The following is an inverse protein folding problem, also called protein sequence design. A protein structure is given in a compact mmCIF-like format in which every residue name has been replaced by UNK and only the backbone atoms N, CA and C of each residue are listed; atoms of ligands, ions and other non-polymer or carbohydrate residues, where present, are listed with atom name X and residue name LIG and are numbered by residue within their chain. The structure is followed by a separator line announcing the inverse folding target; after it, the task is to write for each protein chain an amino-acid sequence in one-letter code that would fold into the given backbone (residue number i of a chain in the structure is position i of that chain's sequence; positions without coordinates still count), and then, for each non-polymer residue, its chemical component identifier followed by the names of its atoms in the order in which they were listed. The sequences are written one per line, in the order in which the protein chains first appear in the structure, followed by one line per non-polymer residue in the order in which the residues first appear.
data_IF_128563072352
#
_entry.id   IF_128563072352
#
_cell.length_a   1.000
_cell.length_b   1.000
_cell.length_c   1.000
_cell.angle_alpha   90.00
_cell.angle_beta   90.00
_cell.angle_gamma   90.00
#
_symmetry.space_group_name_H-M   'P 1'
#
loop_
_entity.id
_entity.type
_entity.pdbx_description
1 polymer ?
#
# COMPACT_ATOMS: atom_id res chain seq x y z
N UNK A 1 11.83 2.35 10.13
CA UNK A 1 11.08 1.12 11.17
C UNK A 1 10.55 0.28 9.97
N UNK A 2 11.37 -1.46 9.80
CA UNK A 2 10.82 -2.16 8.76
C UNK A 2 9.41 -2.69 10.08
N UNK A 3 8.48 -2.64 9.37
CA UNK A 3 6.99 -2.89 10.33
C UNK A 3 7.27 -4.91 9.85
N UNK A 4 8.13 -5.94 10.50
CA UNK A 4 8.25 -7.15 10.72
C UNK A 4 6.65 -7.53 11.21
N UNK A 5 5.61 -7.17 10.71
CA UNK A 5 4.27 -7.93 11.35
C UNK A 5 4.06 -8.66 9.90
N UNK A 6 4.94 -10.68 10.49
CA UNK A 6 4.97 -11.28 8.93
C UNK A 6 3.46 -11.81 8.97
N UNK A 7 2.41 -11.54 9.95
CA UNK A 7 1.01 -12.04 9.69
C UNK A 7 0.24 -10.45 8.80
N UNK A 8 0.57 -9.14 8.66
CA UNK A 8 -0.60 -8.72 7.93
C UNK A 8 -0.31 -8.95 6.39
N UNK A 9 -1.62 -8.41 6.10
CA UNK A 9 -1.85 -8.48 4.50
C UNK A 9 -1.32 -7.43 4.25
N UNK A 10 -0.75 -7.46 2.48
CA UNK A 10 0.60 -6.32 2.35
C UNK A 10 -0.23 -5.52 2.02
N UNK A 11 -1.36 -5.06 1.61
CA UNK A 11 -2.04 -3.71 2.33
C UNK A 11 -1.87 -2.72 3.04
N UNK A 12 -2.39 -3.72 4.39
CA UNK A 12 -2.05 -2.93 5.62
C UNK A 12 -0.29 -2.88 6.04
N UNK A 13 0.76 -3.83 5.41
CA UNK A 13 2.06 -3.43 5.81
C UNK A 13 1.96 -2.17 4.80
N UNK A 14 1.52 -2.02 3.88
CA UNK A 14 1.94 -1.24 2.98
C UNK A 14 1.35 0.14 3.57
N UNK A 15 -0.05 0.53 3.92
CA UNK A 15 -0.75 1.76 4.78
C UNK A 15 0.20 1.72 5.70
N UNK A 16 0.86 0.87 6.76
CA UNK A 16 1.63 1.51 8.13
C UNK A 16 3.23 2.08 7.46
N UNK A 17 3.73 1.35 6.53
CA UNK A 17 4.75 1.69 5.74
C UNK A 17 4.59 3.42 5.35
N UNK A 18 3.45 3.72 4.91
CA UNK A 18 3.17 4.89 3.97
C UNK A 18 2.97 6.34 5.72
N UNK A 19 1.97 5.62 6.36
CA UNK A 19 1.87 6.55 7.77
C UNK A 19 3.23 6.79 8.59
N UNK A 20 4.23 5.83 8.67
CA UNK A 20 5.34 6.05 9.23
C UNK A 20 6.36 6.57 8.29
N UNK A 21 5.87 6.97 6.94
CA UNK A 21 6.75 7.54 6.40
C UNK A 21 6.45 9.07 6.29
N UNK A 22 5.18 9.64 6.33
CA UNK A 22 4.75 10.69 6.97
C UNK A 22 4.46 11.35 5.09
N UNK A 23 4.05 10.01 4.13
CA UNK A 23 3.39 9.56 2.86
C UNK A 23 2.02 10.15 2.84
N UNK A 24 1.50 9.65 3.89
CA UNK A 24 0.18 9.67 4.00
C UNK A 24 -0.29 10.01 5.70
N UNK A 25 -1.25 10.50 6.00
CA UNK A 25 -1.52 10.97 7.42
C UNK A 25 -2.27 9.96 8.05
N UNK A 26 -3.40 9.44 7.31
CA UNK A 26 -4.29 8.13 7.97
C UNK A 26 -4.55 6.97 6.56
N UNK A 27 -5.63 6.00 7.26
CA UNK A 27 -6.34 5.32 6.22
C UNK A 27 -7.38 5.99 4.96
N UNK A 28 -7.94 7.45 5.34
CA UNK A 28 -8.49 8.34 4.54
C UNK A 28 -7.62 8.52 3.62
N UNK A 29 -6.26 9.02 3.35
CA UNK A 29 -6.17 9.59 2.11
C UNK A 29 -5.27 8.33 1.28
N UNK A 30 -5.73 6.78 1.69
CA UNK A 30 -5.25 5.66 1.10
C UNK A 30 -6.26 5.28 0.37
N UNK A 31 -7.54 5.62 1.27
CA UNK A 31 -8.89 5.58 0.74
C UNK A 31 -9.36 6.13 -0.83
N UNK A 32 -8.69 7.32 -0.90
CA UNK A 32 -8.68 8.55 -1.63
C UNK A 32 -8.04 8.26 -2.90
N UNK A 33 -6.95 7.97 -2.14
CA UNK A 33 -6.05 7.59 -3.86
C UNK A 33 -6.00 5.94 -4.45
N UNK A 34 -6.55 5.30 -3.80
CA UNK A 34 -7.17 3.99 -4.17
C UNK A 34 -8.67 3.98 -4.69
N UNK A 35 -9.55 4.84 -4.74
CA UNK A 35 -10.66 5.42 -4.87
C UNK A 35 -11.57 4.26 -4.40
N UNK A 36 -11.41 3.92 -3.38
CA UNK A 36 -12.33 3.04 -2.29
C UNK A 36 -13.12 3.24 -1.24
N UNK A 37 -14.17 3.22 -0.43
CA UNK A 37 -14.26 3.27 0.69
C UNK A 37 -13.56 2.74 1.94
N UNK A 38 -13.78 3.21 2.93
CA UNK A 38 -12.91 2.98 4.23
C UNK A 38 -13.65 1.40 4.62
N UNK A 39 -14.90 1.53 4.38
CA UNK A 39 -15.76 0.52 4.36
C UNK A 39 -15.02 -1.12 3.78
N UNK A 40 -14.68 -0.81 2.53
CA UNK A 40 -14.36 -1.48 1.83
C UNK A 40 -13.30 -2.56 2.21
N UNK A 41 -11.70 -1.49 3.14
CA UNK A 41 -10.86 -1.77 3.32
C UNK A 41 -11.48 -2.74 4.95
N UNK A 42 -11.63 -2.10 5.51
CA UNK A 42 -12.57 -2.63 7.17
C UNK A 42 -13.10 -4.17 6.39
N UNK A 43 -14.05 -4.64 5.74
CA UNK A 43 -14.07 -5.61 5.19
C UNK A 43 -13.50 -6.55 5.12
N UNK A 44 -12.08 -6.23 4.16
CA UNK A 44 -10.70 -6.75 3.83
C UNK A 44 -10.42 -7.43 4.98
N UNK A 45 -10.03 -6.79 6.21
CA UNK A 45 -9.56 -7.33 7.63
C UNK A 45 -10.63 -7.78 8.02
N UNK A 46 -11.72 -7.74 8.27
CA UNK A 46 -12.26 -8.74 8.62
C UNK A 46 -12.93 -10.78 8.37
N UNK A 47 -12.45 -9.90 6.68
CA UNK A 47 -12.51 -11.33 5.97
C UNK A 47 -11.26 -12.01 5.37
N UNK A 48 -9.96 -11.63 5.78
CA UNK A 48 -8.74 -11.61 5.58
C UNK A 48 -8.64 -12.09 4.53
N UNK A 49 -8.87 -11.45 3.53
CA UNK A 49 -9.21 -11.40 2.06
C UNK A 49 -8.37 -10.48 1.68
N UNK A 50 -7.44 -10.46 0.25
CA UNK A 50 -7.46 -9.95 -0.43
C UNK A 50 -7.70 -8.31 -0.96
N UNK A 51 -7.51 -7.33 -0.99
CA UNK A 51 -7.90 -6.26 -2.55
C UNK A 51 -7.99 -6.86 -3.85
N UNK A 52 -8.97 -6.74 -4.46
CA UNK A 52 -9.21 -6.71 -5.77
C UNK A 52 -8.40 -6.32 -6.90
N UNK A 53 -7.63 -6.86 -7.87
CA UNK A 53 -6.63 -6.30 -8.72
C UNK A 53 -6.90 -5.14 -9.48
N UNK A 54 -8.03 -4.08 -9.46
CA UNK A 54 -8.39 -2.44 -9.56
C UNK A 54 -7.64 -1.96 -8.47
N UNK A 55 -7.58 -2.68 -7.32
CA UNK A 55 -7.34 -1.97 -6.19
C UNK A 55 -6.02 -1.99 -6.06
N UNK A 56 -5.30 -3.03 -6.41
CA UNK A 56 -4.08 -3.36 -6.49
C UNK A 56 -3.19 -2.22 -7.34
N UNK A 57 -3.92 -2.16 -8.65
CA UNK A 57 -3.16 -1.22 -9.75
C UNK A 57 -3.37 -0.05 -9.21
N UNK A 58 -4.52 0.23 -8.78
CA UNK A 58 -4.60 1.81 -7.89
C UNK A 58 -3.16 2.30 -7.18
N UNK A 59 -2.96 0.87 -5.82
CA UNK A 59 -2.01 1.49 -5.21
C UNK A 59 -0.77 1.16 -5.55
N UNK A 60 -0.47 0.51 -6.95
CA UNK A 60 0.99 0.45 -7.77
C UNK A 60 0.93 1.87 -8.02
N UNK A 61 0.09 2.99 -8.54
CA UNK A 61 -0.25 3.94 -9.81
C UNK A 61 0.62 4.76 -8.67
N UNK A 62 -0.06 4.88 -7.17
CA UNK A 62 0.00 5.80 -6.43
C UNK A 62 1.76 5.65 -5.56
N UNK A 63 2.53 4.41 -5.39
CA UNK A 63 3.44 4.21 -5.23
C UNK A 63 4.43 4.28 -6.05
N UNK A 64 4.17 4.53 -7.50
CA UNK A 64 5.23 4.64 -8.61
C UNK A 64 5.01 6.21 -8.81
N UNK A 65 4.30 7.21 -7.98
CA UNK A 65 4.48 8.67 -8.23
C UNK A 65 4.83 9.07 -7.13
N UNK A 66 4.75 8.21 -5.64
CA UNK A 66 6.14 8.95 -4.73
C UNK A 66 7.13 8.03 -4.67
N UNK A 67 7.21 7.56 -5.49
CA UNK A 67 8.36 6.67 -6.17
C UNK A 67 9.23 7.71 -6.99
N UNK A 68 8.75 8.48 -7.83
CA UNK A 68 8.86 9.36 -8.65
C UNK A 68 9.37 10.99 -7.68
N UNK A 69 8.83 11.10 -7.17
CA UNK A 69 8.90 12.89 -6.03
C UNK A 69 9.79 12.14 -4.97
N UNK A 70 10.11 11.07 -4.75
CA UNK A 70 10.99 10.56 -3.34
C UNK A 70 12.50 10.97 -4.00
N UNK A 71 12.80 12.33 -2.81
CA UNK A 71 14.83 12.36 -3.37
C UNK A 71 15.57 11.27 -1.97
N UNK A 72 15.04 10.67 -1.43
CA UNK A 72 15.02 9.91 -0.45
C UNK A 72 15.60 8.31 -0.79
N UNK A 73 16.73 8.02 -1.10
CA UNK A 73 16.65 6.44 -2.17
C UNK A 73 16.81 5.20 -0.90
N UNK A 74 16.74 5.36 -0.09
CA UNK A 74 15.87 4.23 1.32
C UNK A 74 14.69 4.15 0.86
N UNK A 75 14.07 5.50 1.15
CA UNK A 75 12.79 5.49 0.86
C UNK A 75 12.25 4.48 -0.78
N UNK A 76 12.61 5.27 -1.42
CA UNK A 76 12.35 4.86 -2.58
C UNK A 76 13.00 3.54 -3.13
N UNK A 77 13.89 2.84 -2.46
CA UNK A 77 14.36 1.53 -2.74
C UNK A 77 12.59 0.79 -1.66
N UNK A 78 12.25 1.33 -0.83
CA UNK A 78 10.98 0.38 -0.41
C UNK A 78 9.85 0.44 -0.90
N UNK A 79 9.65 1.47 -1.88
CA UNK A 79 8.64 1.90 -2.22
C UNK A 79 9.15 1.03 -3.75
N UNK A 80 9.63 0.82 -4.29
CA UNK A 80 9.90 -0.17 -5.55
C UNK A 80 9.90 -1.77 -4.93
N UNK A 81 10.36 -2.19 -3.76
CA UNK A 81 10.04 -3.50 -3.17
C UNK A 81 8.74 -3.46 -2.93
N UNK A 82 8.03 -2.65 -2.37
CA UNK A 82 6.23 -2.81 -2.23
C UNK A 82 5.70 -2.72 -3.59
N UNK A 83 6.12 -1.67 -4.84
CA UNK A 83 5.30 -2.05 -6.11
C UNK A 83 5.39 -3.41 -6.84
N UNK A 84 6.22 -3.74 -6.37
CA UNK A 84 7.03 -5.49 -6.93
C UNK A 84 5.85 -6.55 -5.82
N UNK A 85 5.92 -6.25 -4.68
CA UNK A 85 4.75 -7.37 -4.13
C UNK A 85 3.18 -7.07 -4.63
N UNK A 86 2.98 -6.00 -5.11
CA UNK A 86 2.11 -5.98 -5.87
C UNK A 86 2.03 -6.62 -7.17
N UNK A 87 2.88 -6.07 -7.62
CA UNK A 87 3.06 -6.67 -9.66
C UNK A 87 2.98 -8.70 -9.21
N UNK A 88 3.43 -9.29 -8.05
CA UNK A 88 2.62 -10.60 -7.80
C UNK A 88 1.79 -11.12 -7.33
N UNK A 89 1.02 -10.07 -6.70
CA UNK A 89 -0.44 -10.24 -6.32
C UNK A 89 -1.38 -9.82 -7.42
N UNK A 90 -0.84 -9.07 -8.81
CA UNK A 90 -1.38 -8.83 -9.49
C UNK A 90 -1.39 -10.10 -10.72
N UNK A 91 -0.47 -10.77 -10.70
CA UNK A 91 -0.05 -11.88 -11.57
C UNK A 91 -0.57 -13.09 -11.57
N UNK A 92 -1.10 -13.29 -10.16
CA UNK A 92 -1.82 -14.68 -9.72
C UNK A 92 -3.52 -14.67 -9.86
#
# INVERSE_FOLDING_TARGET
MIIADTDLPLYMVIQKFLVANNLIRSWSDLTAQVQRSRTYFSTLRRTKSNPSGEVWVAMQNFLSELTKNCRNETLKRWLRHYIRQIEMEIGQ
#
